data_IF_207607464574
#
_entry.id   IF_207607464574
#
_cell.length_a   1.000
_cell.length_b   1.000
_cell.length_c   1.000
_cell.angle_alpha   90.00
_cell.angle_beta   90.00
_cell.angle_gamma   90.00
#
_symmetry.space_group_name_H-M   'P 1'
#
loop_
_entity.id
_entity.type
_entity.pdbx_description
1 polymer ?
#
# COMPACT_ATOMS: atom_id res chain seq x y z
N UNK A 1 -21.22 -23.46 57.44
CA UNK A 1 -20.14 -21.85 57.48
C UNK A 1 -18.62 -22.36 57.21
N UNK A 2 -18.75 -21.51 56.12
CA UNK A 2 -17.38 -21.15 55.46
C UNK A 2 -16.85 -22.33 54.39
N UNK A 3 -17.27 -21.86 52.79
CA UNK A 3 -16.79 -20.92 52.01
C UNK A 3 -15.06 -20.67 51.82
N UNK A 4 -14.59 -20.96 50.42
CA UNK A 4 -13.88 -20.47 49.83
C UNK A 4 -12.76 -21.24 50.13
N UNK A 5 -11.97 -21.79 48.93
CA UNK A 5 -11.51 -21.63 47.06
C UNK A 5 -10.27 -21.01 47.17
N UNK A 6 -9.37 -21.48 46.11
CA UNK A 6 -8.42 -20.96 45.32
C UNK A 6 -7.45 -22.10 44.63
N UNK A 7 -7.51 -22.73 43.87
CA UNK A 7 -7.55 -22.96 41.97
C UNK A 7 -6.46 -23.16 42.26
N UNK A 8 -5.79 -23.95 41.69
CA UNK A 8 -4.37 -24.08 40.87
C UNK A 8 -4.75 -23.21 39.76
N UNK A 9 -4.36 -21.98 39.39
CA UNK A 9 -4.28 -21.49 37.69
C UNK A 9 -3.41 -22.37 36.71
N UNK A 10 -3.96 -23.42 36.33
CA UNK A 10 -2.85 -23.75 34.93
C UNK A 10 -3.14 -22.87 33.90
N UNK A 11 -2.11 -22.46 33.56
CA UNK A 11 -1.73 -21.18 32.30
C UNK A 11 -1.65 -22.76 31.22
N UNK A 12 -3.42 -22.91 30.74
CA UNK A 12 -3.98 -23.62 29.03
C UNK A 12 -3.14 -21.97 28.29
N UNK A 13 -1.68 -23.14 27.59
CA UNK A 13 -1.86 -21.91 26.27
C UNK A 13 -3.08 -21.85 25.75
N UNK A 14 -3.81 -21.20 25.46
CA UNK A 14 -5.08 -20.48 24.61
C UNK A 14 -4.47 -20.14 23.53
N UNK A 15 -4.35 -21.16 22.20
CA UNK A 15 -3.46 -20.68 20.85
C UNK A 15 -4.74 -20.25 20.47
N UNK A 16 -4.53 -19.32 19.90
CA UNK A 16 -4.96 -18.45 18.67
C UNK A 16 -5.90 -19.43 18.02
N UNK A 17 -6.96 -20.09 17.79
CA UNK A 17 -7.20 -20.74 17.08
C UNK A 17 -8.53 -19.81 15.82
N UNK A 18 -8.67 -18.88 16.30
CA UNK A 18 -10.20 -18.04 15.95
C UNK A 18 -9.98 -17.11 14.49
N UNK A 19 -9.00 -16.88 14.03
CA UNK A 19 -8.40 -16.38 13.18
C UNK A 19 -8.74 -17.25 11.74
N UNK A 20 -7.91 -18.31 11.77
CA UNK A 20 -8.08 -19.34 10.55
C UNK A 20 -9.55 -19.79 10.16
N UNK A 21 -10.67 -19.78 11.10
CA UNK A 21 -11.93 -20.03 10.89
C UNK A 21 -12.65 -19.03 10.07
N UNK A 22 -11.90 -17.58 9.58
CA UNK A 22 -12.58 -16.38 9.54
C UNK A 22 -12.61 -15.93 7.80
N UNK A 23 -11.68 -16.64 7.23
CA UNK A 23 -11.90 -16.22 6.13
C UNK A 23 -12.45 -16.92 5.07
N UNK A 24 -14.12 -16.48 5.39
CA UNK A 24 -15.16 -17.52 5.08
C UNK A 24 -14.80 -17.87 4.22
N UNK A 25 -13.96 -17.13 2.55
CA UNK A 25 -14.23 -17.35 1.38
C UNK A 25 -12.48 -17.04 1.05
N UNK A 26 -11.63 -18.10 1.91
CA UNK A 26 -10.12 -18.23 1.18
C UNK A 26 -10.23 -18.19 -0.14
N UNK A 27 -10.52 -19.13 -1.37
CA UNK A 27 -10.52 -19.03 -2.49
C UNK A 27 -10.98 -17.64 -3.03
N UNK A 28 -11.92 -16.87 -2.88
CA UNK A 28 -12.12 -15.19 -3.54
C UNK A 28 -11.35 -14.79 -3.37
N UNK A 29 -10.49 -14.49 -1.96
CA UNK A 29 -9.35 -13.97 -1.48
C UNK A 29 -7.90 -14.18 -1.81
N UNK A 30 -7.63 -15.82 -2.27
CA UNK A 30 -6.53 -15.75 -3.50
C UNK A 30 -6.68 -15.76 -4.86
N UNK A 31 -7.91 -15.59 -5.17
CA UNK A 31 -8.68 -15.48 -6.54
C UNK A 31 -8.11 -14.04 -6.79
N UNK A 32 -8.43 -12.78 -5.87
CA UNK A 32 -7.93 -11.09 -5.42
C UNK A 32 -6.35 -11.34 -5.49
N UNK A 33 -5.73 -11.81 -4.90
CA UNK A 33 -4.96 -11.81 -4.74
C UNK A 33 -3.77 -12.66 -6.12
N UNK A 34 -4.11 -13.75 -6.85
CA UNK A 34 -3.56 -13.29 -8.39
C UNK A 34 -3.78 -12.42 -9.39
N UNK A 35 -5.19 -12.03 -9.27
CA UNK A 35 -5.68 -11.17 -10.56
C UNK A 35 -4.87 -9.87 -10.19
N UNK A 36 -4.16 -9.34 -9.12
CA UNK A 36 -4.01 -8.42 -8.42
C UNK A 36 -1.93 -8.70 -9.11
N UNK A 37 -1.85 -10.06 -8.86
CA UNK A 37 -0.23 -10.19 -9.37
C UNK A 37 -0.32 -10.37 -11.00
N UNK A 38 -1.00 -11.03 -11.55
CA UNK A 38 -0.68 -11.23 -12.85
C UNK A 38 -1.28 -10.00 -13.72
N UNK A 39 -2.27 -8.56 -13.00
CA UNK A 39 -2.33 -7.69 -13.69
C UNK A 39 -1.17 -6.64 -13.19
N UNK A 40 -0.81 -6.64 -11.75
CA UNK A 40 0.44 -6.00 -11.90
C UNK A 40 1.89 -6.16 -12.78
N UNK A 41 1.99 -7.72 -12.61
CA UNK A 41 3.19 -7.97 -13.52
C UNK A 41 2.99 -7.73 -15.06
N UNK A 42 1.64 -8.00 -15.76
CA UNK A 42 1.37 -7.58 -16.85
C UNK A 42 1.62 -5.66 -17.30
N UNK A 43 1.03 -5.09 -16.41
CA UNK A 43 1.24 -4.09 -16.43
C UNK A 43 2.77 -3.26 -16.77
N UNK A 44 3.55 -3.85 -15.27
CA UNK A 44 4.50 -3.43 -14.59
C UNK A 44 5.75 -3.94 -15.99
N UNK A 45 5.88 -4.54 -16.74
CA UNK A 45 6.67 -4.82 -18.20
C UNK A 45 5.99 -4.66 -19.11
N UNK A 46 5.14 -3.34 -19.25
CA UNK A 46 4.58 -2.76 -20.57
C UNK A 46 5.69 -1.19 -21.05
N UNK A 47 6.55 -0.97 -21.22
CA UNK A 47 6.74 0.33 -21.48
C UNK A 47 6.36 1.50 -21.10
N UNK A 48 4.68 1.74 -21.22
CA UNK A 48 4.29 2.47 -20.14
C UNK A 48 4.36 2.67 -18.94
N UNK A 49 3.94 1.38 -18.29
CA UNK A 49 4.06 0.81 -16.80
C UNK A 49 5.87 1.17 -16.16
N UNK A 50 6.43 0.89 -17.09
CA UNK A 50 7.83 1.25 -16.48
C UNK A 50 8.39 2.30 -16.50
N UNK A 51 7.93 3.56 -17.87
CA UNK A 51 7.64 4.67 -17.25
C UNK A 51 7.09 5.40 -16.45
N UNK A 52 5.92 4.80 -16.73
CA UNK A 52 5.05 5.68 -15.56
C UNK A 52 5.44 5.87 -13.68
N UNK A 53 5.94 4.13 -13.56
CA UNK A 53 6.61 4.27 -12.73
C UNK A 53 7.97 4.71 -11.96
N UNK A 54 8.88 4.88 -13.27
CA UNK A 54 10.37 5.82 -13.12
C UNK A 54 9.70 7.28 -13.04
N UNK A 55 8.76 7.67 -13.50
CA UNK A 55 8.65 8.78 -13.55
C UNK A 55 8.01 9.85 -12.32
N UNK A 56 7.34 8.46 -11.15
CA UNK A 56 6.74 8.75 -10.26
C UNK A 56 7.54 8.38 -8.81
N UNK A 57 8.21 7.63 -9.72
CA UNK A 57 10.00 7.26 -8.40
C UNK A 57 10.67 9.05 -8.59
N UNK A 58 11.04 9.11 -9.71
CA UNK A 58 11.60 10.68 -9.80
C UNK A 58 10.61 11.83 -9.00
N UNK A 59 9.75 12.02 -8.97
CA UNK A 59 8.94 12.56 -8.46
C UNK A 59 8.92 12.38 -6.77
N UNK A 60 8.67 11.67 -6.36
CA UNK A 60 8.95 10.72 -4.78
C UNK A 60 9.93 11.63 -4.22
N UNK A 61 11.35 11.23 -5.15
CA UNK A 61 12.77 11.61 -4.30
C UNK A 61 12.96 13.22 -4.64
N UNK A 62 12.48 13.73 -5.82
CA UNK A 62 11.98 14.99 -5.49
C UNK A 62 11.62 15.63 -4.44
N UNK A 63 10.63 14.92 -3.98
CA UNK A 63 9.02 15.39 -3.05
C UNK A 63 10.02 15.11 -1.65
N UNK A 64 11.07 14.04 -1.67
CA UNK A 64 11.88 13.82 -0.16
C UNK A 64 13.16 15.08 -0.13
N UNK A 65 13.58 15.19 -1.14
CA UNK A 65 15.03 16.23 -1.00
C UNK A 65 14.20 17.88 -1.62
N UNK A 66 12.68 18.09 -1.83
CA UNK A 66 12.35 19.33 -1.53
C UNK A 66 12.57 20.36 -0.61
N UNK A 67 13.01 21.38 -0.49
CA UNK A 67 13.39 22.36 0.49
C UNK A 67 12.18 23.45 1.08
N UNK A 68 10.96 23.51 0.07
CA UNK A 68 10.11 24.03 0.47
C UNK A 68 8.93 23.23 1.46
N UNK A 69 8.15 23.86 1.83
CA UNK A 69 7.15 23.07 2.91
C UNK A 69 6.28 22.33 1.85
N UNK A 70 5.34 21.62 2.52
CA UNK A 70 4.95 20.32 1.87
C UNK A 70 3.43 21.82 1.69
N UNK A 71 2.93 22.46 2.90
CA UNK A 71 2.30 23.93 1.49
C UNK A 71 2.17 23.98 0.69
N UNK A 72 3.44 24.81 0.71
CA UNK A 72 4.03 25.26 -0.73
C UNK A 72 3.99 24.22 -1.74
N UNK A 73 4.49 23.18 -1.45
CA UNK A 73 4.61 22.00 -2.44
C UNK A 73 2.78 21.41 -2.80
N UNK A 74 2.12 21.72 -1.56
CA UNK A 74 0.48 21.23 -2.39
C UNK A 74 -0.17 21.98 -3.38
N UNK A 75 0.86 23.74 -2.57
CA UNK A 75 -0.26 24.73 -3.32
C UNK A 75 0.47 24.93 -4.78
N UNK A 76 1.74 24.61 -4.97
CA UNK A 76 2.27 24.97 -6.92
C UNK A 76 1.69 23.61 -7.39
N UNK A 77 0.90 22.38 -7.17
CA UNK A 77 0.53 21.69 -7.75
C UNK A 77 -0.92 20.86 -7.61
N UNK A 78 -1.48 22.23 -7.14
CA UNK A 78 -3.28 22.04 -6.98
C UNK A 78 -4.29 21.96 -8.11
N UNK A 79 -3.81 22.35 -9.17
CA UNK A 79 -4.53 21.43 -10.15
C UNK A 79 -3.99 20.29 -10.68
N UNK A 80 -2.81 19.23 -10.35
CA UNK A 80 -2.97 18.28 -11.03
C UNK A 80 -3.22 17.15 -10.08
N UNK A 81 -4.41 16.63 -10.18
CA UNK A 81 -5.05 16.16 -8.72
C UNK A 81 -4.10 14.72 -8.63
N UNK A 82 -3.58 14.35 -9.71
CA UNK A 82 -2.90 12.76 -9.38
C UNK A 82 -1.22 13.03 -8.35
N UNK A 83 -1.01 14.12 -8.44
CA UNK A 83 0.68 14.68 -7.83
C UNK A 83 0.19 15.09 -6.18
N UNK A 84 -1.18 15.99 -6.35
CA UNK A 84 -1.53 16.46 -5.36
C UNK A 84 -1.81 15.08 -4.80
N UNK A 85 -2.86 14.43 -5.01
CA UNK A 85 -2.84 13.21 -4.10
C UNK A 85 -2.01 11.90 -3.69
N UNK A 86 -0.85 12.13 -3.97
CA UNK A 86 0.82 11.73 -4.32
C UNK A 86 1.22 12.44 -3.25
N UNK A 87 1.00 13.59 -2.89
CA UNK A 87 2.00 14.72 -1.94
C UNK A 87 1.14 14.61 -0.72
N UNK A 88 -0.01 14.25 -0.78
CA UNK A 88 -0.95 14.08 0.78
C UNK A 88 -0.45 12.65 1.59
N UNK A 89 -0.35 11.82 -0.01
CA UNK A 89 0.13 10.43 0.73
C UNK A 89 1.54 9.98 0.79
N UNK A 90 2.52 10.97 1.00
CA UNK A 90 3.73 11.04 1.21
C UNK A 90 3.72 11.74 2.09
N UNK A 91 3.26 12.93 2.57
CA UNK A 91 3.12 13.71 3.39
C UNK A 91 2.47 12.75 4.93
N UNK A 92 1.65 12.09 4.62
CA UNK A 92 1.32 11.37 5.96
C UNK A 92 1.90 9.84 6.08
N UNK A 93 2.85 9.33 4.97
CA UNK A 93 4.44 8.73 5.52
C UNK A 93 5.51 8.95 6.44
N UNK A 94 5.58 10.73 5.62
CA UNK A 94 6.48 10.92 6.62
C UNK A 94 6.25 11.32 8.00
N UNK A 95 4.55 11.76 8.34
CA UNK A 95 4.39 11.89 9.81
C UNK A 95 4.62 10.43 10.41
N UNK A 96 4.32 9.33 9.58
CA UNK A 96 4.45 8.44 10.33
C UNK A 96 5.89 7.30 10.00
N UNK A 97 6.81 7.96 10.06
CA UNK A 97 7.92 7.47 9.95
C UNK A 97 8.30 6.33 8.67
N UNK A 98 7.42 6.13 7.74
CA UNK A 98 7.93 4.92 6.07
C UNK A 98 8.28 5.92 5.50
N UNK A 99 8.60 7.20 5.61
CA UNK A 99 9.49 8.11 4.75
C UNK A 99 10.62 8.75 5.14
N UNK A 100 11.65 9.66 4.79
CA UNK A 100 12.26 10.34 5.46
C UNK A 100 12.64 11.02 4.23
N UNK A 101 12.29 12.53 4.95
CA UNK A 101 12.69 13.54 4.02
C UNK A 101 13.98 14.01 4.23
N UNK A 102 14.91 14.24 2.80
CA UNK A 102 15.95 14.25 2.60
C UNK A 102 17.07 15.43 2.99
N UNK A 103 18.15 16.11 3.32
CA UNK A 103 18.81 16.93 2.82
C UNK A 103 18.14 17.79 1.97
N UNK A 104 17.92 18.83 2.04
CA UNK A 104 17.32 20.03 0.66
C UNK A 104 18.57 19.85 -0.65
N UNK A 105 17.75 19.42 -1.39
CA UNK A 105 18.79 19.44 -2.68
C UNK A 105 18.05 20.21 -3.66
N UNK A 106 16.64 20.03 -3.89
CA UNK A 106 15.84 20.05 -4.56
C UNK A 106 14.57 21.35 -4.58
N UNK A 107 14.90 22.52 -5.79
CA UNK A 107 14.10 23.24 -5.18
C UNK A 107 12.24 23.22 -5.53
N UNK A 108 11.72 24.08 -5.33
CA UNK A 108 10.63 24.02 -5.53
C UNK A 108 10.14 23.97 -6.96
N UNK A 109 10.61 24.65 -7.94
CA UNK A 109 10.36 24.80 -9.62
C UNK A 109 11.13 23.42 -9.79
N UNK A 110 12.08 23.18 -9.52
CA UNK A 110 12.41 21.94 -10.20
C UNK A 110 11.43 20.38 -9.53
N UNK A 111 11.01 20.75 -8.30
CA UNK A 111 9.73 19.71 -7.97
C UNK A 111 8.49 19.77 -8.76
N UNK A 112 8.25 20.88 -9.33
CA UNK A 112 7.42 21.50 -10.32
C UNK A 112 7.51 20.92 -11.57
N UNK A 113 8.67 21.06 -11.64
CA UNK A 113 8.89 20.69 -13.40
C UNK A 113 8.87 18.79 -13.55
N UNK A 114 9.42 18.43 -12.15
CA UNK A 114 9.41 17.16 -12.32
C UNK A 114 7.93 16.03 -12.13
N UNK A 115 6.51 17.21 -11.02
CA UNK A 115 5.61 16.90 -11.02
C UNK A 115 4.66 17.15 -12.27
N UNK A 116 4.95 18.02 -13.43
CA UNK A 116 3.90 18.15 -14.92
C UNK A 116 4.65 17.10 -15.53
N UNK A 117 6.05 16.48 -15.02
CA UNK A 117 6.30 15.31 -16.03
C UNK A 117 5.53 14.00 -15.66
N UNK A 118 5.10 13.72 -14.16
CA UNK A 118 4.88 12.83 -13.86
C UNK A 118 3.40 12.61 -14.19
N UNK A 119 2.48 14.02 -14.13
CA UNK A 119 1.01 14.15 -14.21
C UNK A 119 0.63 14.10 -15.92
N UNK A 120 1.34 14.59 -16.99
CA UNK A 120 1.47 14.33 -18.34
C UNK A 120 1.28 12.52 -18.73
N UNK A 121 2.44 11.98 -17.92
CA UNK A 121 2.69 10.80 -18.27
C UNK A 121 1.30 9.93 -17.79
N UNK A 122 1.05 10.49 -16.27
CA UNK A 122 0.06 9.77 -16.09
C UNK A 122 -1.33 9.51 -16.52
N UNK A 123 -1.38 10.88 -17.09
CA UNK A 123 -3.05 10.76 -17.86
C UNK A 123 -2.59 10.61 -19.39
N UNK A 124 -1.87 10.17 -20.07
CA UNK A 124 -1.47 9.43 -20.89
C UNK A 124 -1.78 8.07 -20.76
N UNK A 125 -1.42 7.14 -19.68
CA UNK A 125 -1.33 5.36 -19.49
C UNK A 125 -2.55 5.45 -18.43
N UNK A 126 -3.35 6.56 -17.90
CA UNK A 126 -4.51 6.09 -16.56
C UNK A 126 -5.69 5.29 -17.23
N UNK A 127 -5.82 5.47 -18.75
CA UNK A 127 -6.89 5.06 -19.87
C UNK A 127 -6.15 3.59 -20.04
N UNK A 128 -5.22 3.32 -20.58
CA UNK A 128 -4.66 2.04 -20.99
C UNK A 128 -5.29 1.28 -20.12
N UNK A 129 -5.73 -0.20 -20.62
CA UNK A 129 -6.06 -1.66 -20.40
C UNK A 129 -5.59 -1.86 -19.08
N UNK A 130 -4.57 -2.13 -19.69
CA UNK A 130 -3.62 -2.59 -19.03
C UNK A 130 -3.50 -1.88 -17.23
N UNK A 131 -3.08 -0.76 -17.02
CA UNK A 131 -3.42 0.12 -16.17
C UNK A 131 -4.74 0.29 -15.44
N UNK A 132 -5.86 0.03 -15.82
CA UNK A 132 -7.17 -0.19 -15.35
C UNK A 132 -7.60 -1.63 -15.04
N UNK A 133 -7.18 -2.35 -15.71
CA UNK A 133 -6.83 -3.67 -15.32
C UNK A 133 -6.33 -3.61 -13.91
N UNK A 134 -4.85 -2.97 -13.68
CA UNK A 134 -3.94 -3.16 -12.56
C UNK A 134 -4.50 -2.62 -11.86
N UNK A 135 -5.36 -1.43 -11.81
CA UNK A 135 -5.69 -0.09 -10.82
C UNK A 135 -7.05 -0.65 -10.03
N UNK A 136 -7.98 -1.62 -11.02
CA UNK A 136 -9.16 -2.21 -10.43
C UNK A 136 -8.67 -3.13 -9.69
N UNK A 137 -7.78 -4.57 -9.80
CA UNK A 137 -7.61 -5.33 -9.09
C UNK A 137 -6.73 -4.77 -7.63
N UNK A 138 -5.81 -4.07 -8.02
CA UNK A 138 -5.49 -3.26 -6.29
C UNK A 138 -6.26 -3.03 -5.62
N UNK A 139 -7.23 -2.47 -6.25
CA UNK A 139 -8.12 -1.70 -4.96
C UNK A 139 -9.24 -2.82 -4.50
N UNK A 140 -9.41 -3.74 -5.16
CA UNK A 140 -9.88 -4.75 -4.62
C UNK A 140 -9.31 -5.30 -3.95
N UNK A 141 -7.86 -6.10 -4.23
CA UNK A 141 -7.23 -6.86 -2.84
C UNK A 141 -6.75 -6.10 -1.66
N UNK A 142 -6.25 -4.82 -2.22
CA UNK A 142 -6.25 -3.56 -1.06
C UNK A 142 -7.20 -4.21 0.01
N UNK A 143 -8.79 -3.89 -0.76
CA UNK A 143 -9.90 -3.58 0.56
C UNK A 143 -10.21 -4.90 1.14
N UNK A 144 -9.42 -6.46 0.57
CA UNK A 144 -9.95 -7.60 1.28
C UNK A 144 -9.09 -7.60 2.39
N UNK A 145 -7.88 -7.28 2.02
CA UNK A 145 -6.30 -7.28 2.89
C UNK A 145 -6.88 -5.96 4.08
N UNK A 146 -7.21 -5.13 3.92
CA UNK A 146 -7.59 -4.20 5.15
C UNK A 146 -8.65 -4.72 5.90
N UNK A 147 -9.95 -5.22 5.17
CA UNK A 147 -10.93 -5.63 5.88
C UNK A 147 -10.53 -7.20 6.62
N UNK A 148 -10.04 -7.97 6.43
CA UNK A 148 -9.62 -9.04 7.07
C UNK A 148 -8.35 -8.30 8.19
N UNK A 149 -7.60 -7.78 8.24
CA UNK A 149 -6.86 -7.58 9.69
C UNK A 149 -7.83 -6.41 10.24
N UNK A 150 -8.97 -5.92 9.88
CA UNK A 150 -9.73 -5.43 10.60
C UNK A 150 -10.73 -6.47 11.29
N UNK A 151 -11.26 -7.34 10.89
CA UNK A 151 -11.57 -8.70 11.34
C UNK A 151 -11.01 -9.24 12.25
N UNK A 152 -9.81 -9.03 12.13
CA UNK A 152 -8.61 -9.75 13.47
C UNK A 152 -7.47 -10.07 12.73
N UNK A 153 -7.49 -10.76 11.74
CA UNK A 153 -6.11 -11.43 10.91
C UNK A 153 -5.07 -10.73 11.57
N UNK A 154 -3.88 -11.78 11.52
CA UNK A 154 -2.80 -10.84 11.21
C UNK A 154 -1.95 -11.14 10.44
N UNK A 155 -1.17 -10.12 9.88
CA UNK A 155 -0.30 -10.06 8.87
C UNK A 155 0.20 -11.11 8.31
N UNK A 156 0.43 -11.75 8.89
CA UNK A 156 1.14 -13.03 8.95
C UNK A 156 0.28 -14.14 8.16
N UNK A 157 -0.78 -14.14 8.90
CA UNK A 157 -2.33 -14.63 8.28
C UNK A 157 -2.69 -14.58 7.17
N UNK A 158 -2.60 -13.37 6.79
CA UNK A 158 -2.77 -12.93 5.34
C UNK A 158 -1.63 -13.59 4.38
N UNK A 159 -0.68 -13.21 5.14
CA UNK A 159 0.33 -13.05 3.85
C UNK A 159 0.53 -14.46 4.05
N UNK A 160 0.78 -15.68 4.53
CA UNK A 160 1.12 -16.77 4.66
C UNK A 160 -0.12 -17.63 3.35
N UNK A 161 -1.28 -17.13 3.71
CA UNK A 161 -2.52 -17.21 2.84
C UNK A 161 -1.97 -17.10 1.32
N UNK A 162 -1.28 -15.91 1.27
CA UNK A 162 -1.16 -15.84 0.15
C UNK A 162 -0.20 -16.68 -0.64
N UNK A 163 1.07 -17.00 0.19
CA UNK A 163 1.79 -17.88 -0.08
C UNK A 163 1.32 -19.53 -0.50
N UNK A 164 0.19 -19.55 0.62
CA UNK A 164 -0.23 -21.27 0.24
C UNK A 164 -1.02 -20.89 -1.33
N UNK A 165 -1.57 -19.83 -1.91
CA UNK A 165 -2.17 -19.67 -2.70
C UNK A 165 -0.98 -19.70 -4.40
N UNK A 166 0.06 -19.45 -3.68
CA UNK A 166 1.52 -19.64 -4.79
C UNK A 166 1.76 -18.35 -5.15
N UNK A 167 1.35 -17.21 -4.36
CA UNK A 167 1.83 -15.72 -4.58
C UNK A 167 3.69 -16.07 -4.10
N UNK A 168 4.11 -15.49 -5.34
CA UNK A 168 5.59 -15.40 -5.35
C UNK A 168 6.35 -13.73 -5.42
N UNK A 169 5.79 -12.45 -5.52
CA UNK A 169 6.07 -11.47 -5.93
C UNK A 169 6.17 -10.82 -4.52
N UNK A 170 7.61 -10.72 -4.17
CA UNK A 170 7.87 -10.19 -2.97
C UNK A 170 7.17 -8.50 -2.42
N UNK A 171 7.09 -7.97 -3.72
CA UNK A 171 6.44 -6.58 -3.69
C UNK A 171 4.37 -6.67 -3.13
N UNK A 172 4.32 -7.82 -4.09
CA UNK A 172 2.99 -8.11 -3.06
C UNK A 172 2.57 -9.08 -1.74
N UNK A 173 3.69 -9.79 -1.63
CA UNK A 173 3.44 -10.17 0.11
C UNK A 173 3.77 -9.58 0.83
N UNK A 174 4.60 -8.08 0.59
CA UNK A 174 4.43 -7.08 1.67
C UNK A 174 3.53 -5.95 1.57
N UNK A 175 2.36 -6.21 1.01
CA UNK A 175 1.26 -5.30 1.07
C UNK A 175 0.54 -5.11 2.39
N UNK A 176 0.44 -6.60 2.82
CA UNK A 176 -0.48 -6.82 4.43
C UNK A 176 -0.16 -5.71 5.49
N UNK A 177 1.45 -5.97 4.92
CA UNK A 177 2.41 -4.95 6.44
C UNK A 177 2.22 -3.62 5.96
N UNK A 178 2.16 -3.67 4.99
CA UNK A 178 2.31 -2.13 4.23
C UNK A 178 0.97 -1.49 4.35
N UNK A 179 0.21 -2.10 3.99
CA UNK A 179 -1.35 -1.51 4.36
C UNK A 179 -1.86 -1.85 5.72
N UNK A 180 -1.51 -2.82 6.69
CA UNK A 180 -1.71 -2.25 8.35
C UNK A 180 -0.85 -0.99 8.66
N UNK A 181 0.29 -0.08 8.08
CA UNK A 181 1.09 0.44 8.78
C UNK A 181 0.88 1.79 8.15
N UNK A 182 -0.06 1.75 7.05
CA UNK A 182 -0.87 2.88 6.33
C UNK A 182 -1.49 3.62 6.82
N UNK A 183 -3.02 2.36 6.71
CA UNK A 183 -3.75 2.82 6.34
C UNK A 183 -5.06 2.46 7.86
N UNK A 184 -4.51 1.60 8.82
CA UNK A 184 -4.73 1.23 10.25
C UNK A 184 -4.48 1.53 11.16
N UNK A 185 -3.23 1.28 11.65
CA UNK A 185 -2.26 1.84 12.09
C UNK A 185 -2.42 3.24 12.34
#
# INVERSE_FOLDING_TARGET
MGLLSKLAISIAAVGCTTCFTQIEDKEAFKEHAHAYENSYIKYANTDQGRFERSSKNALRTAYLACGSSDDEILQAVKGMKKVSKKCHEWIKKCNRGLLLKQEPTVSLDAFVKQARSYYDIHNLVKNSEDYVSYNTSHKVFKREVIKLIKEGCTVEDVTDTMKDAGIEDERILSRPLYWKKKDID
#
